data_IF_013497591386
#
_entry.id   IF_013497591386
#
_cell.length_a   1.000
_cell.length_b   1.000
_cell.length_c   1.000
_cell.angle_alpha   90.00
_cell.angle_beta   90.00
_cell.angle_gamma   90.00
#
_symmetry.space_group_name_H-M   'P 1'
#
loop_
_entity.id
_entity.type
_entity.pdbx_description
1 polymer ?
#
# COMPACT_ATOMS: atom_id res chain seq x y z
N UNK A 1 22.54 -14.21 9.40
CA UNK A 1 23.20 -12.83 9.70
C UNK A 1 21.75 -12.11 9.36
N UNK A 2 21.00 -11.36 10.26
CA UNK A 2 20.33 -10.72 9.62
C UNK A 2 20.76 -9.00 9.37
N UNK A 3 20.74 -8.77 7.56
CA UNK A 3 21.35 -7.51 7.31
C UNK A 3 20.47 -6.36 7.73
N UNK A 4 20.61 -5.23 8.76
CA UNK A 4 19.91 -4.02 9.12
C UNK A 4 19.61 -3.80 8.17
N UNK A 5 18.26 -3.00 8.60
CA UNK A 5 17.52 -2.67 8.10
C UNK A 5 18.06 -1.04 8.03
N UNK A 6 18.00 -0.08 6.76
CA UNK A 6 19.12 0.62 6.46
C UNK A 6 18.11 2.20 6.28
N UNK A 7 17.77 3.17 6.91
CA UNK A 7 16.88 4.59 6.42
C UNK A 7 17.80 5.93 5.81
N UNK A 8 17.27 6.75 5.19
CA UNK A 8 17.92 7.80 4.72
C UNK A 8 16.15 8.89 4.52
N UNK A 9 16.51 9.86 5.83
CA UNK A 9 15.59 10.85 5.36
C UNK A 9 16.20 11.45 4.51
N UNK A 10 15.49 12.65 4.03
CA UNK A 10 15.20 13.94 3.39
C UNK A 10 14.04 14.76 4.75
N UNK A 11 15.35 16.00 4.12
CA UNK A 11 14.22 17.26 5.29
C UNK A 11 12.91 17.37 5.46
N UNK A 12 12.20 18.03 5.89
CA UNK A 12 10.93 18.05 6.16
C UNK A 12 11.22 19.53 5.02
N UNK A 13 9.96 19.27 4.58
CA UNK A 13 9.16 20.54 2.89
C UNK A 13 7.48 20.95 3.21
N UNK A 14 7.91 22.19 3.20
CA UNK A 14 6.24 22.66 2.95
C UNK A 14 5.86 22.46 1.72
N UNK A 15 4.47 21.78 1.40
CA UNK A 15 3.86 21.54 0.09
C UNK A 15 2.55 22.53 0.45
N UNK A 16 2.09 23.46 -0.58
CA UNK A 16 0.45 23.86 -0.77
C UNK A 16 -0.47 22.60 -1.18
N UNK A 17 -1.47 22.30 -0.31
CA UNK A 17 -2.23 21.25 -0.42
C UNK A 17 -4.01 22.19 -0.27
N UNK A 18 -4.43 22.36 -1.79
CA UNK A 18 -5.98 22.56 -1.54
C UNK A 18 -5.85 24.21 -0.74
N UNK A 19 -4.75 25.25 -1.13
CA UNK A 19 -4.45 26.55 -0.44
C UNK A 19 -3.97 26.50 1.00
N UNK A 20 -3.99 25.28 1.24
CA UNK A 20 -3.15 25.35 3.18
C UNK A 20 -1.78 24.60 2.75
N UNK A 21 -0.71 25.54 3.37
CA UNK A 21 0.88 24.89 3.76
C UNK A 21 0.25 23.77 4.40
N UNK A 22 0.86 22.53 3.77
CA UNK A 22 1.35 21.36 5.18
C UNK A 22 2.78 20.71 5.26
N UNK A 23 3.53 20.52 6.06
CA UNK A 23 4.57 19.97 6.06
C UNK A 23 4.84 18.43 5.31
N UNK A 24 5.67 18.22 4.66
CA UNK A 24 6.01 16.27 4.76
C UNK A 24 7.56 16.06 4.81
N UNK A 25 7.72 15.25 5.39
CA UNK A 25 8.95 14.44 5.20
C UNK A 25 8.85 13.18 4.44
N UNK A 26 9.75 12.80 3.38
CA UNK A 26 10.27 11.59 2.74
C UNK A 26 11.37 10.81 3.63
N UNK A 27 10.79 9.68 3.94
CA UNK A 27 11.93 8.78 4.53
C UNK A 27 11.74 7.68 3.49
N UNK A 28 13.16 6.89 2.85
CA UNK A 28 13.09 5.63 2.20
C UNK A 28 14.03 4.39 3.51
N UNK A 29 12.96 3.10 3.40
CA UNK A 29 13.52 2.23 4.54
C UNK A 29 14.16 1.23 3.42
N UNK A 30 14.79 0.26 3.87
CA UNK A 30 15.63 -0.63 2.76
C UNK A 30 15.67 -1.66 3.87
N UNK A 31 15.18 -3.09 3.10
CA UNK A 31 15.72 -4.40 4.15
C UNK A 31 16.37 -5.08 2.80
N UNK A 32 16.42 -6.00 3.70
CA UNK A 32 17.51 -7.53 2.80
C UNK A 32 16.03 -7.64 1.43
N UNK A 33 15.25 -7.55 1.54
CA UNK A 33 14.14 -7.79 0.52
C UNK A 33 14.02 -6.98 -0.52
N UNK A 34 13.93 -5.85 -0.26
CA UNK A 34 13.45 -4.42 -0.68
C UNK A 34 13.83 -3.00 -0.56
N UNK A 35 13.46 -2.09 -1.14
CA UNK A 35 12.97 -0.77 -0.74
C UNK A 35 11.77 0.07 -0.64
N UNK A 36 11.60 0.79 0.63
CA UNK A 36 10.01 1.51 0.73
C UNK A 36 10.57 2.52 0.55
N UNK A 37 9.48 3.80 0.17
CA UNK A 37 9.54 5.04 -0.25
C UNK A 37 8.48 5.72 0.66
N UNK A 38 7.86 6.19 1.99
CA UNK A 38 7.26 7.16 2.79
C UNK A 38 7.23 8.56 2.64
N UNK A 39 5.92 8.83 3.03
CA UNK A 39 6.25 10.56 2.59
C UNK A 39 4.98 10.16 3.91
N UNK A 40 5.69 10.94 5.20
CA UNK A 40 5.15 11.87 6.17
C UNK A 40 4.64 12.53 6.32
N UNK A 41 3.31 12.70 6.38
CA UNK A 41 2.39 14.11 6.43
C UNK A 41 2.35 14.95 7.89
N UNK A 42 2.06 16.47 7.91
CA UNK A 42 1.71 16.88 9.00
C UNK A 42 2.63 17.02 10.00
N UNK A 43 1.71 16.49 11.43
CA UNK A 43 2.56 16.37 12.78
C UNK A 43 3.39 15.14 12.43
N UNK A 44 3.41 13.97 11.56
CA UNK A 44 3.95 12.99 11.32
C UNK A 44 5.65 13.62 10.36
N UNK A 45 5.75 14.64 10.14
CA UNK A 45 6.41 15.16 9.39
C UNK A 45 7.93 15.54 9.68
N UNK A 46 7.38 15.76 11.73
CA UNK A 46 8.44 16.48 12.46
C UNK A 46 8.60 15.42 13.74
N UNK A 47 8.41 13.94 12.90
CA UNK A 47 8.90 12.74 13.98
C UNK A 47 10.43 12.35 13.50
N UNK A 48 11.26 12.54 14.02
CA UNK A 48 12.92 11.80 13.41
C UNK A 48 12.38 9.81 13.87
N UNK A 49 13.00 9.47 12.32
CA UNK A 49 13.29 8.05 12.47
C UNK A 49 14.21 7.63 12.65
N UNK A 50 14.98 7.00 13.33
CA UNK A 50 16.17 6.14 13.87
C UNK A 50 15.85 4.66 13.62
N UNK A 51 17.69 3.98 12.19
CA UNK A 51 17.22 3.03 12.02
C UNK A 51 17.67 2.33 13.40
N UNK A 52 16.77 1.04 13.57
CA UNK A 52 17.29 0.30 14.47
C UNK A 52 15.96 0.27 15.81
N UNK A 53 15.17 1.15 15.83
CA UNK A 53 13.44 1.55 16.45
C UNK A 53 12.75 0.83 15.88
N UNK A 54 12.40 -0.21 15.19
CA UNK A 54 11.27 -1.25 14.95
C UNK A 54 10.67 -1.81 15.85
N UNK A 55 9.79 -1.75 16.31
CA UNK A 55 8.77 -2.51 16.91
C UNK A 55 8.90 -3.81 16.21
N UNK A 56 9.03 -4.81 17.26
CA UNK A 56 8.77 -6.55 15.72
C UNK A 56 7.90 -6.67 15.56
N UNK A 57 6.79 -5.72 15.17
CA UNK A 57 5.90 -5.32 14.59
C UNK A 57 6.50 -4.94 13.49
N UNK A 58 6.03 -5.62 11.95
CA UNK A 58 6.45 -5.44 10.81
C UNK A 58 4.88 -4.30 10.15
N UNK A 59 6.18 -2.53 9.76
CA UNK A 59 5.56 -1.70 9.21
C UNK A 59 3.97 -1.77 8.48
N UNK A 60 2.86 -1.00 8.76
CA UNK A 60 1.58 -0.81 8.21
C UNK A 60 1.67 -0.17 7.14
N UNK A 61 1.46 0.21 5.99
CA UNK A 61 1.39 0.80 4.66
C UNK A 61 0.87 0.88 3.94
N UNK A 62 0.26 2.07 3.40
CA UNK A 62 -1.10 1.84 2.87
C UNK A 62 -0.35 2.03 0.80
N UNK A 63 -0.42 1.26 0.00
CA UNK A 63 -0.44 1.92 -1.39
C UNK A 63 -1.13 1.68 -2.50
N UNK A 64 -1.45 3.18 -3.18
CA UNK A 64 -2.42 3.42 -4.23
C UNK A 64 -1.96 2.51 -5.64
N UNK A 65 -2.45 1.67 -5.85
CA UNK A 65 -2.17 0.70 -6.91
C UNK A 65 -3.75 0.87 -8.15
N UNK A 66 -3.25 1.17 -9.33
CA UNK A 66 -4.08 0.71 -10.39
C UNK A 66 -4.13 -0.55 -10.65
N UNK A 67 -4.99 -1.58 -10.99
CA UNK A 67 -4.98 -2.92 -11.11
C UNK A 67 -5.99 -3.10 -12.56
N UNK A 68 -4.79 -3.29 -12.79
CA UNK A 68 -5.14 -3.71 -14.92
C UNK A 68 -5.28 -5.11 -15.22
N UNK A 69 -5.89 -6.56 -14.19
CA UNK A 69 -6.34 -7.65 -14.50
C UNK A 69 -6.89 -8.32 -13.03
N UNK A 70 -8.08 -9.14 -12.70
CA UNK A 70 -8.16 -9.63 -11.26
C UNK A 70 -8.61 -11.16 -11.77
N UNK A 71 -7.63 -12.16 -10.77
CA UNK A 71 -7.91 -13.43 -11.29
C UNK A 71 -8.39 -14.16 -9.91
N UNK A 72 -9.39 -15.02 -10.00
CA UNK A 72 -10.11 -15.03 -8.14
C UNK A 72 -9.73 -17.18 -8.54
N UNK A 73 -9.08 -17.30 -7.53
CA UNK A 73 -9.08 -18.52 -7.58
C UNK A 73 -9.26 -19.56 -5.78
N UNK A 74 -10.68 -19.99 -5.99
CA UNK A 74 -11.12 -19.56 -4.54
C UNK A 74 -11.01 -18.36 -3.54
N UNK A 75 -10.65 -18.95 -2.37
CA UNK A 75 -10.10 -17.88 -1.31
C UNK A 75 -8.91 -16.79 -1.03
N UNK A 76 -8.80 -16.64 -2.58
CA UNK A 76 -7.44 -15.83 -3.24
C UNK A 76 -7.93 -15.29 -4.08
N UNK A 77 -7.51 -13.70 -4.21
CA UNK A 77 -7.80 -13.26 -5.71
C UNK A 77 -6.25 -12.25 -5.59
N UNK A 78 -5.77 -12.63 -6.98
CA UNK A 78 -4.45 -12.37 -7.57
C UNK A 78 -4.91 -10.82 -8.59
N UNK A 79 -4.22 -9.85 -8.07
CA UNK A 79 -4.28 -8.52 -8.74
C UNK A 79 -3.14 -8.34 -10.07
N UNK A 80 -3.42 -8.29 -10.91
CA UNK A 80 -2.11 -7.90 -11.81
C UNK A 80 -1.97 -6.14 -11.56
N UNK A 81 -1.24 -5.61 -11.53
CA UNK A 81 -0.95 -3.99 -11.29
C UNK A 81 -0.49 -3.37 -13.04
N UNK A 82 -0.82 -2.44 -12.59
CA UNK A 82 -0.33 -1.72 -14.16
C UNK A 82 1.27 -1.56 -13.76
N UNK A 83 2.04 -1.70 -13.13
CA UNK A 83 3.91 -2.21 -13.20
C UNK A 83 3.78 -3.65 -12.86
N UNK A 84 2.87 -4.15 -13.65
CA UNK A 84 3.32 -6.00 -14.13
C UNK A 84 3.43 -6.73 -12.36
N UNK A 85 3.43 -6.36 -11.17
CA UNK A 85 3.53 -6.77 -10.07
C UNK A 85 1.97 -7.53 -10.18
N UNK A 86 2.21 -8.39 -9.22
CA UNK A 86 1.00 -9.27 -8.84
C UNK A 86 1.11 -9.05 -7.55
N UNK A 87 -0.37 -8.68 -6.77
CA UNK A 87 -0.63 -8.21 -5.57
C UNK A 87 -1.73 -9.95 -5.45
N UNK A 88 -1.74 -10.86 -4.09
CA UNK A 88 -2.49 -11.63 -3.48
C UNK A 88 -3.15 -11.25 -2.22
N UNK A 89 -4.27 -11.06 -2.56
CA UNK A 89 -5.30 -10.70 -1.27
C UNK A 89 -6.23 -11.99 -1.20
N UNK A 90 -6.82 -11.51 0.00
CA UNK A 90 -8.37 -12.55 0.33
C UNK A 90 -9.73 -11.80 -0.69
N UNK A 91 -10.49 -13.28 -1.17
CA UNK A 91 -11.60 -12.83 -1.97
C UNK A 91 -12.27 -11.76 -1.33
N UNK A 92 -12.67 -12.32 0.26
CA UNK A 92 -13.45 -11.69 0.89
C UNK A 92 -13.01 -10.25 1.07
N UNK A 93 -11.50 -9.87 1.61
CA UNK A 93 -11.43 -8.17 1.31
C UNK A 93 -11.65 -7.48 0.31
N UNK A 94 -11.63 -8.08 -0.99
CA UNK A 94 -11.64 -7.25 -2.35
C UNK A 94 -13.43 -7.18 -2.63
N UNK A 95 -14.03 -8.39 -1.98
CA UNK A 95 -15.60 -7.83 -2.06
C UNK A 95 -16.09 -7.31 -1.03
N UNK A 96 -15.20 -6.72 0.28
CA UNK A 96 -15.91 -6.03 0.78
C UNK A 96 -15.41 -4.42 0.65
N UNK A 97 -14.90 -4.49 -0.73
CA UNK A 97 -13.91 -3.11 -0.75
C UNK A 97 -14.59 -2.79 -1.82
N UNK A 98 -15.28 -3.43 -2.83
CA UNK A 98 -16.44 -3.33 -4.06
C UNK A 98 -17.64 -2.53 -3.70
N UNK A 99 -18.47 -1.98 -4.50
CA UNK A 99 -19.33 -0.93 -4.01
C UNK A 99 -20.77 -2.38 -3.63
N UNK A 100 -21.51 -2.30 -2.72
CA UNK A 100 -22.52 -2.79 -2.81
C UNK A 100 -23.33 -3.62 -4.47
N UNK A 101 -23.37 -2.48 -5.13
CA UNK A 101 -23.68 -2.93 -6.73
C UNK A 101 -23.24 -4.02 -7.19
N UNK A 102 -21.95 -4.19 -6.68
CA UNK A 102 -20.72 -5.00 -7.91
C UNK A 102 -20.28 -6.16 -7.03
N UNK A 103 -21.02 -6.90 -5.75
CA UNK A 103 -20.49 -7.91 -5.40
C UNK A 103 -21.48 -8.79 -6.42
N UNK A 104 -20.56 -9.74 -7.55
CA UNK A 104 -20.63 -10.67 -8.05
C UNK A 104 -20.28 -11.92 -7.58
N UNK A 105 -20.82 -13.14 -7.84
CA UNK A 105 -20.08 -14.68 -7.46
C UNK A 105 -18.93 -14.51 -8.36
N UNK A 106 -17.29 -14.80 -7.41
CA UNK A 106 -16.20 -14.99 -7.88
C UNK A 106 -16.01 -16.26 -7.96
N UNK A 107 -16.64 -16.88 -8.66
CA UNK A 107 -16.13 -18.47 -9.36
C UNK A 107 -15.14 -18.17 -10.38
N UNK A 108 -14.78 -17.50 -11.26
CA UNK A 108 -14.31 -17.03 -12.12
C UNK A 108 -14.58 -15.35 -12.62
N UNK A 109 -14.05 -13.96 -12.40
CA UNK A 109 -14.07 -13.06 -12.68
C UNK A 109 -12.70 -12.70 -13.40
N UNK A 110 -13.03 -12.40 -14.69
CA UNK A 110 -11.80 -11.45 -15.64
C UNK A 110 -12.25 -9.99 -15.97
N UNK A 111 -12.30 -8.99 -14.80
CA UNK A 111 -12.44 -7.55 -15.00
C UNK A 111 -12.15 -7.20 -16.03
N UNK A 112 -12.35 -6.98 -17.65
CA UNK A 112 -11.01 -6.03 -18.68
C UNK A 112 -11.57 -4.39 -18.03
N UNK A 113 -10.72 -3.69 -16.74
CA UNK A 113 -10.65 -2.40 -16.80
C UNK A 113 -10.15 -2.30 -16.48
N UNK A 114 -9.38 -0.81 -15.70
CA UNK A 114 -8.42 -0.38 -14.86
C UNK A 114 -9.48 -0.08 -13.85
N UNK A 115 -8.80 -0.74 -12.66
CA UNK A 115 -9.29 -0.27 -10.87
C UNK A 115 -8.43 0.21 -9.87
N UNK A 116 -8.96 1.49 -9.64
CA UNK A 116 -8.00 2.42 -8.49
C UNK A 116 -8.32 2.04 -7.12
N UNK A 117 -7.37 0.97 -6.81
CA UNK A 117 -7.43 0.61 -5.06
C UNK A 117 -6.34 1.40 -4.06
N UNK A 118 -6.44 1.42 -2.94
CA UNK A 118 -5.69 1.78 -1.36
C UNK A 118 -5.88 0.33 -1.22
N UNK A 119 -4.37 -0.01 -1.04
CA UNK A 119 -4.07 -1.74 -0.33
C UNK A 119 -3.34 -1.42 0.72
N UNK A 120 -3.34 -1.62 1.71
CA UNK A 120 -2.81 -1.92 3.44
C UNK A 120 -2.26 -3.01 3.94
N UNK A 121 -0.87 -2.68 3.97
CA UNK A 121 -0.04 -3.32 3.64
C UNK A 121 0.57 -3.75 5.06
N UNK A 122 0.86 -5.08 6.12
CA UNK A 122 1.58 -5.66 6.71
C UNK A 122 2.75 -6.33 6.52
N UNK A 123 4.16 -5.61 6.50
CA UNK A 123 5.03 -6.28 5.19
C UNK A 123 4.66 -6.93 4.23
N UNK A 124 4.95 -8.44 4.10
CA UNK A 124 3.57 -8.96 2.87
C UNK A 124 2.42 -9.20 2.62
N UNK A 125 1.55 -9.37 4.15
CA UNK A 125 0.15 -9.59 3.96
C UNK A 125 -0.81 -8.23 3.95
N UNK A 126 -1.64 -8.46 3.17
CA UNK A 126 -2.95 -7.42 2.53
C UNK A 126 -3.49 -7.30 3.79
N UNK A 127 -3.99 -6.19 4.73
CA UNK A 127 -4.84 -6.18 5.63
C UNK A 127 -5.86 -5.60 5.56
N UNK A 128 -6.34 -4.74 4.23
CA UNK A 128 -7.41 -3.94 3.91
C UNK A 128 -7.60 -3.50 2.14
N UNK A 129 -8.17 -3.65 1.46
CA UNK A 129 -8.38 -3.31 0.13
C UNK A 129 -9.73 -2.26 0.48
N UNK A 130 -9.21 -0.96 -0.42
CA UNK A 130 -10.51 0.08 -0.49
C UNK A 130 -10.79 0.46 -2.45
N UNK A 131 -11.72 0.56 -2.73
CA UNK A 131 -11.71 0.77 -4.06
C UNK A 131 -11.70 2.65 -4.10
N UNK A 132 -10.96 3.02 -4.89
CA UNK A 132 -11.16 4.73 -4.90
C UNK A 132 -11.85 4.60 -6.33
N UNK A 133 -12.80 5.93 -6.16
CA UNK A 133 -13.80 6.02 -6.96
C UNK A 133 -13.09 7.03 -8.26
#
# INVERSE_FOLDING_TARGET
MLEKAASKEEGVRTVDVKGSQVNVKKIEIRDGTGSAKVSLWREQSQKDFHTGQYPADEPVYTRRVTVAGISVEGDITQLLLRDDEVVTVSSELLLEALPEGNRMDLEHLTINGTVDLNIEFKGTEVLTVQYIQ
#
